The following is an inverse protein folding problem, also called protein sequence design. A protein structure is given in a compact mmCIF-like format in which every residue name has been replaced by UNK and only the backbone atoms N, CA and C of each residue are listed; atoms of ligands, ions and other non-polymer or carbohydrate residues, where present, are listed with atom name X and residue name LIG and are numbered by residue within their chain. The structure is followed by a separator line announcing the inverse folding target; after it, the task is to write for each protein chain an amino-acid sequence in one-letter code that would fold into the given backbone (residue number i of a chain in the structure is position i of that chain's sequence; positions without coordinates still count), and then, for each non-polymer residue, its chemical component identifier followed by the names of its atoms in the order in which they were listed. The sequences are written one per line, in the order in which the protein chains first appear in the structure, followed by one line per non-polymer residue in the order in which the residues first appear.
data_IF_160016944076
#
_entry.id   IF_160016944076
#
_cell.length_a   1.000
_cell.length_b   1.000
_cell.length_c   1.000
_cell.angle_alpha   90.00
_cell.angle_beta   90.00
_cell.angle_gamma   90.00
#
_symmetry.space_group_name_H-M   'P 1'
#
loop_
_entity.id
_entity.type
_entity.pdbx_description
1 polymer ?
#
# COMPACT_ATOMS: atom_id res chain seq x y z
N UNK A 1 -6.00 -1.75 -9.36
CA UNK A 1 -5.39 -0.24 -8.91
C UNK A 1 -4.50 -1.16 -7.85
N UNK A 2 -3.36 0.28 -7.68
CA UNK A 2 -2.49 -0.03 -6.73
C UNK A 2 -3.41 0.83 -5.64
N UNK A 3 -3.49 -0.12 -4.56
CA UNK A 3 -4.11 0.51 -3.13
C UNK A 3 -3.19 1.49 -2.56
N UNK A 4 -2.78 2.45 -1.90
CA UNK A 4 -2.03 3.32 -1.17
C UNK A 4 -2.94 3.48 0.23
N UNK A 5 -3.96 3.61 0.24
CA UNK A 5 -4.50 3.16 1.72
C UNK A 5 -4.98 1.74 1.92
N UNK A 6 -4.53 1.31 3.44
CA UNK A 6 -4.68 0.48 4.21
C UNK A 6 -6.52 0.75 4.33
N UNK A 7 -7.03 -0.44 3.36
CA UNK A 7 -8.15 -0.57 3.74
C UNK A 7 -8.13 -1.74 5.50
N UNK A 8 -7.94 -0.56 6.73
CA UNK A 8 -8.53 -1.38 7.79
C UNK A 8 -9.75 -2.19 8.20
N UNK A 9 -9.07 -3.15 8.64
CA UNK A 9 -10.55 -4.13 8.71
C UNK A 9 -10.92 -4.02 9.94
N UNK A 10 -11.84 -3.06 10.43
CA UNK A 10 -12.69 -2.63 11.03
C UNK A 10 -13.81 -3.47 11.26
N UNK A 11 -13.53 -4.41 13.10
CA UNK A 11 -13.89 -5.38 13.44
C UNK A 11 -15.63 -4.70 13.96
N UNK A 12 -16.29 -5.38 13.47
CA UNK A 12 -17.74 -4.65 13.29
C UNK A 12 -18.22 -5.02 15.03
N UNK A 13 -18.47 -4.63 16.19
CA UNK A 13 -18.95 -5.48 17.36
C UNK A 13 -20.21 -5.36 17.55
N UNK A 14 -20.18 -7.08 18.14
CA UNK A 14 -21.59 -7.62 18.77
C UNK A 14 -22.23 -7.03 19.64
N UNK A 15 -23.23 -6.07 19.61
CA UNK A 15 -23.76 -5.45 20.88
C UNK A 15 -24.35 -6.01 22.24
N UNK A 16 -23.98 -5.95 22.99
CA UNK A 16 -25.04 -5.69 24.24
C UNK A 16 -25.70 -4.28 24.08
N UNK A 17 -27.02 -4.46 23.70
CA UNK A 17 -27.94 -2.98 23.47
C UNK A 17 -28.14 -2.33 25.29
N UNK A 18 -26.68 -2.33 25.33
CA UNK A 18 -26.86 -1.26 27.37
C UNK A 18 -26.90 0.29 27.15
N UNK A 19 -26.47 0.64 26.42
CA UNK A 19 -26.34 2.53 27.02
C UNK A 19 -26.42 3.67 26.15
N UNK A 20 -26.68 3.35 25.06
CA UNK A 20 -27.35 4.53 24.32
C UNK A 20 -26.56 6.17 24.45
N UNK A 21 -26.75 6.20 25.66
CA UNK A 21 -26.70 7.17 26.01
C UNK A 21 -25.74 7.87 27.38
N UNK A 22 -24.99 6.85 27.56
CA UNK A 22 -23.66 7.11 28.76
C UNK A 22 -22.60 7.84 27.69
N UNK A 23 -21.46 8.70 28.71
CA UNK A 23 -20.39 8.66 28.31
C UNK A 23 -19.68 7.70 27.43
N UNK A 24 -19.70 6.59 27.83
CA UNK A 24 -19.14 5.04 27.59
C UNK A 24 -19.75 4.95 25.96
N UNK A 25 -21.13 5.13 26.06
CA UNK A 25 -21.77 4.33 24.79
C UNK A 25 -21.82 5.70 23.72
N UNK A 26 -21.03 7.03 23.99
CA UNK A 26 -20.93 8.10 22.93
C UNK A 26 -19.41 7.77 22.45
N UNK A 27 -18.60 7.34 23.62
CA UNK A 27 -17.17 7.24 22.74
C UNK A 27 -17.30 6.19 21.72
N UNK A 28 -18.27 4.77 22.12
CA UNK A 28 -17.86 4.07 21.39
C UNK A 28 -18.50 4.54 20.10
N UNK A 29 -19.80 4.72 20.12
CA UNK A 29 -20.86 5.13 18.72
C UNK A 29 -20.00 6.29 17.76
N UNK A 30 -18.92 6.60 18.47
CA UNK A 30 -18.26 7.33 17.68
C UNK A 30 -16.99 6.93 16.97
N UNK A 31 -16.71 6.09 17.72
CA UNK A 31 -15.45 4.82 16.90
C UNK A 31 -16.07 4.08 15.73
N UNK A 32 -17.44 3.29 16.30
CA UNK A 32 -18.37 3.01 15.44
C UNK A 32 -18.43 3.68 14.01
N UNK A 33 -18.81 5.05 14.17
CA UNK A 33 -18.94 6.11 12.97
C UNK A 33 -17.72 6.14 11.98
N UNK A 34 -16.69 6.08 12.80
CA UNK A 34 -15.60 6.46 12.33
C UNK A 34 -15.15 5.47 11.27
N UNK A 35 -15.36 3.57 11.51
CA UNK A 35 -14.78 2.73 11.47
C UNK A 35 -15.89 2.50 10.26
N UNK A 36 -17.15 2.23 10.29
CA UNK A 36 -18.52 2.27 9.31
C UNK A 36 -18.36 3.29 7.99
N UNK A 37 -18.28 4.31 8.40
CA UNK A 37 -18.18 5.39 7.69
C UNK A 37 -17.28 6.41 7.34
N UNK A 38 -16.37 7.09 8.38
CA UNK A 38 -15.69 7.72 7.84
C UNK A 38 -14.57 7.17 6.91
N UNK A 39 -13.61 5.76 7.72
CA UNK A 39 -12.36 5.61 7.18
C UNK A 39 -12.67 4.74 5.24
N UNK A 40 -13.58 3.88 5.37
CA UNK A 40 -13.64 3.40 4.02
C UNK A 40 -14.19 4.75 3.57
N UNK A 41 -15.07 5.90 3.45
CA UNK A 41 -14.94 7.07 2.43
C UNK A 41 -13.72 7.28 1.75
N UNK A 42 -13.09 7.78 3.54
CA UNK A 42 -12.00 8.49 3.05
C UNK A 42 -11.07 7.35 2.02
N UNK A 43 -10.63 6.09 2.57
CA UNK A 43 -9.63 5.17 1.52
C UNK A 43 -10.72 5.58 -0.01
N UNK A 44 -11.75 4.91 0.01
CA UNK A 44 -12.38 5.52 -1.09
C UNK A 44 -12.00 6.41 -2.19
N UNK A 45 -12.15 7.52 -1.44
CA UNK A 45 -11.78 8.98 -2.01
C UNK A 45 -10.44 9.14 -2.62
N UNK A 46 -9.55 8.80 -1.48
CA UNK A 46 -7.85 8.81 -1.51
C UNK A 46 -7.85 7.50 -3.20
N UNK A 47 -8.04 6.28 -2.83
CA UNK A 47 -7.96 5.79 -3.95
C UNK A 47 -8.49 5.91 -5.66
N UNK A 48 -9.74 6.71 -5.16
CA UNK A 48 -9.97 7.46 -6.40
C UNK A 48 -9.34 8.40 -7.19
N UNK A 49 -8.61 9.46 -5.98
CA UNK A 49 -7.52 10.19 -7.02
C UNK A 49 -6.52 9.04 -7.69
N UNK A 50 -5.81 8.42 -6.42
CA UNK A 50 -4.87 7.39 -7.24
C UNK A 50 -4.72 7.00 -8.04
N UNK A 51 -5.73 6.38 -8.60
CA UNK A 51 -6.28 5.52 -9.98
C UNK A 51 -6.66 6.28 -11.09
N UNK A 52 -6.96 7.90 -11.02
CA UNK A 52 -6.58 8.63 -11.93
C UNK A 52 -5.41 9.15 -12.15
N UNK A 53 -4.70 9.46 -11.36
CA UNK A 53 -3.11 9.78 -11.54
C UNK A 53 -2.59 8.82 -12.43
N UNK A 54 -2.75 7.30 -12.25
CA UNK A 54 -2.89 6.50 -12.91
C UNK A 54 -3.03 6.20 -14.52
N UNK A 55 -4.01 6.45 -14.12
CA UNK A 55 -4.97 6.88 -16.41
C UNK A 55 -4.10 8.37 -16.44
N UNK A 56 -3.87 9.24 -16.20
CA UNK A 56 -2.78 10.73 -16.55
C UNK A 56 -1.79 9.98 -17.26
N UNK A 57 -1.11 9.06 -17.27
CA UNK A 57 0.07 8.61 -17.26
C UNK A 57 -0.58 8.02 -19.31
N UNK A 58 -1.12 7.36 -18.82
CA UNK A 58 -1.83 6.77 -20.41
C UNK A 58 -2.30 7.62 -21.33
N UNK A 59 -3.00 8.92 -20.80
CA UNK A 59 -3.98 9.85 -21.37
C UNK A 59 -2.75 10.79 -21.94
N UNK A 60 -1.91 10.88 -21.26
CA UNK A 60 -0.58 11.93 -21.47
C UNK A 60 0.11 11.26 -22.97
N UNK A 61 0.23 9.75 -22.72
CA UNK A 61 1.35 9.10 -24.16
C UNK A 61 0.44 9.45 -24.93
N UNK A 62 -0.71 8.94 -25.00
CA UNK A 62 -2.21 9.06 -26.45
C UNK A 62 -1.65 10.53 -26.66
N UNK A 63 -1.72 11.52 -25.96
CA UNK A 63 -1.71 13.01 -26.17
C UNK A 63 -1.03 13.77 -27.03
N UNK A 64 0.25 12.90 -26.55
CA UNK A 64 1.48 13.61 -27.57
C UNK A 64 1.96 13.14 -28.24
N UNK A 65 1.52 11.61 -28.66
CA UNK A 65 0.98 11.01 -29.86
C UNK A 65 0.34 11.99 -30.84
N UNK A 66 -1.12 12.27 -30.80
CA UNK A 66 -1.72 13.03 -31.46
C UNK A 66 -1.79 14.26 -30.72
N UNK A 67 -2.38 15.01 -32.05
CA UNK A 67 -2.74 16.50 -32.34
C UNK A 67 -3.58 17.08 -31.04
N UNK A 68 -3.81 16.39 -29.87
CA UNK A 68 -4.84 16.68 -28.81
C UNK A 68 -4.65 17.73 -27.88
N UNK A 69 -3.19 17.96 -27.60
CA UNK A 69 -2.65 18.46 -26.60
C UNK A 69 -3.00 19.79 -27.04
N UNK A 70 -3.37 20.59 -28.24
CA UNK A 70 -4.03 21.50 -28.91
C UNK A 70 -5.54 21.90 -28.09
N UNK A 71 -5.94 20.98 -27.76
CA UNK A 71 -7.60 20.91 -27.56
C UNK A 71 -7.46 21.18 -25.88
N UNK A 72 -6.66 20.54 -24.93
CA UNK A 72 -6.31 21.12 -23.69
C UNK A 72 -6.39 21.96 -23.28
N UNK A 73 -6.80 23.29 -24.09
CA UNK A 73 -7.00 24.73 -24.04
C UNK A 73 -8.69 25.05 -24.06
N UNK A 74 -9.37 24.05 -24.91
CA UNK A 74 -10.82 24.09 -25.14
C UNK A 74 -11.68 23.15 -23.67
N UNK A 75 -11.20 22.78 -23.19
CA UNK A 75 -11.29 22.07 -21.31
C UNK A 75 -12.59 20.61 -22.33
N UNK A 76 -11.85 20.50 -23.24
CA UNK A 76 -12.82 19.35 -23.73
C UNK A 76 -11.66 17.72 -23.42
N UNK A 77 -10.38 17.73 -23.54
CA UNK A 77 -9.52 17.16 -23.64
C UNK A 77 -9.87 15.73 -22.60
N UNK A 78 -9.42 14.42 -22.83
CA UNK A 78 -9.59 13.61 -21.38
C UNK A 78 -8.59 13.94 -20.60
N UNK A 79 -7.54 14.27 -21.25
CA UNK A 79 -6.19 15.15 -19.63
C UNK A 79 -7.38 16.28 -19.24
N UNK A 80 -7.72 17.34 -19.51
CA UNK A 80 -8.64 18.17 -18.81
C UNK A 80 -9.65 17.43 -17.55
N UNK A 81 -10.32 16.87 -18.29
CA UNK A 81 -11.52 15.65 -17.60
C UNK A 81 -10.86 15.26 -16.22
N UNK A 82 -9.72 14.50 -16.66
CA UNK A 82 -8.87 13.85 -15.90
C UNK A 82 -8.36 14.43 -14.56
N UNK A 83 -8.06 15.86 -14.84
CA UNK A 83 -7.31 17.11 -13.75
C UNK A 83 -8.48 17.71 -12.89
N UNK A 84 -9.45 17.83 -13.53
CA UNK A 84 -10.56 18.27 -12.59
C UNK A 84 -11.20 17.74 -11.74
N UNK A 85 -11.30 16.32 -12.56
CA UNK A 85 -11.95 15.14 -11.57
C UNK A 85 -11.07 14.82 -10.40
N UNK A 86 -9.82 14.79 -10.76
CA UNK A 86 -8.78 14.45 -9.22
C UNK A 86 -8.72 15.96 -8.32
N UNK A 87 -8.79 17.23 -8.89
CA UNK A 87 -9.38 18.72 -8.01
C UNK A 87 -10.47 17.94 -6.98
N UNK A 88 -11.93 17.95 -7.90
CA UNK A 88 -12.97 17.67 -7.20
C UNK A 88 -12.86 16.86 -6.10
N UNK A 89 -12.34 15.58 -5.99
CA UNK A 89 -12.18 14.53 -5.17
C UNK A 89 -11.26 15.13 -4.21
N UNK A 90 -10.20 15.90 -4.49
CA UNK A 90 -8.96 15.91 -3.61
C UNK A 90 -9.63 17.16 -2.49
N UNK A 91 -10.38 18.19 -3.28
CA UNK A 91 -11.36 18.87 -2.45
C UNK A 91 -12.61 18.76 -1.80
N UNK A 92 -13.51 17.19 -1.77
CA UNK A 92 -14.31 16.84 -1.39
C UNK A 92 -13.20 16.07 -0.13
N UNK A 93 -12.26 15.77 0.09
CA UNK A 93 -11.58 15.71 1.27
C UNK A 93 -11.88 16.26 2.64
N UNK A 94 -12.03 17.62 2.46
CA UNK A 94 -12.28 19.00 3.10
C UNK A 94 -13.28 18.40 3.97
N UNK A 95 -14.92 17.18 3.62
CA UNK A 95 -15.95 17.13 4.61
C UNK A 95 -14.90 16.24 5.71
N UNK A 96 -14.27 15.42 5.30
CA UNK A 96 -13.57 14.29 6.29
C UNK A 96 -13.12 14.49 6.75
N UNK A 97 -12.20 15.82 6.79
CA UNK A 97 -11.58 17.23 7.58
C UNK A 97 -12.18 17.70 9.02
N UNK A 98 -12.88 18.29 8.92
CA UNK A 98 -14.15 18.54 9.45
C UNK A 98 -14.97 17.52 10.25
N UNK A 99 -15.34 16.10 9.81
CA UNK A 99 -16.08 15.23 10.50
C UNK A 99 -14.94 14.83 11.38
N UNK A 100 -13.69 14.86 11.25
CA UNK A 100 -12.69 14.11 12.23
C UNK A 100 -11.81 15.21 13.23
N UNK A 101 -12.55 16.81 12.86
CA UNK A 101 -12.04 17.74 13.50
C UNK A 101 -13.00 17.16 15.28
N UNK A 102 -14.43 17.47 14.55
CA UNK A 102 -15.68 17.13 15.16
C UNK A 102 -15.38 15.89 16.39
N UNK A 103 -14.87 15.05 15.65
CA UNK A 103 -14.65 13.53 16.52
C UNK A 103 -13.93 13.69 17.43
N UNK A 104 -13.01 14.53 17.36
CA UNK A 104 -11.52 14.71 18.03
C UNK A 104 -12.08 15.41 19.27
N UNK A 105 -12.67 16.43 18.98
CA UNK A 105 -13.26 17.56 19.82
C UNK A 105 -14.22 16.60 20.90
N UNK A 106 -14.95 15.52 20.09
CA UNK A 106 -16.15 15.07 21.21
C UNK A 106 -15.38 13.82 22.00
N UNK A 107 -14.11 13.65 21.68
CA UNK A 107 -13.23 12.31 22.85
C UNK A 107 -12.54 13.08 23.45
N UNK A 108 -12.19 14.69 23.03
CA UNK A 108 -11.38 15.06 24.49
C UNK A 108 -12.70 15.49 25.29
N UNK A 109 -13.67 16.24 24.52
CA UNK A 109 -14.92 16.64 25.99
C UNK A 109 -15.74 15.29 26.55
N UNK A 110 -15.59 14.03 26.01
CA UNK A 110 -15.85 12.92 26.59
C UNK A 110 -15.64 12.83 28.36
N UNK A 111 -17.05 12.86 29.25
CA UNK A 111 -17.03 12.89 30.66
C UNK A 111 -17.11 11.37 31.40
N UNK A 112 -15.66 11.04 30.83
CA UNK A 112 -15.46 9.36 31.67
C UNK A 112 -14.96 9.66 32.87
N UNK A 113 -15.17 10.60 33.57
CA UNK A 113 -14.52 10.87 34.84
C UNK A 113 -15.22 10.15 36.27
N UNK A 114 -16.38 9.95 36.17
CA UNK A 114 -16.99 8.74 36.50
C UNK A 114 -17.07 7.44 36.26
N UNK A 115 -16.42 6.97 35.33
CA UNK A 115 -16.12 5.51 34.23
C UNK A 115 -15.46 4.78 35.72
N UNK A 116 -16.13 3.48 35.57
CA UNK A 116 -15.28 2.44 36.21
C UNK A 116 -14.24 1.68 34.92
N UNK A 117 -15.24 1.70 33.80
CA UNK A 117 -14.32 1.43 32.38
C UNK A 117 -13.36 2.11 32.00
N UNK A 118 -13.49 3.14 31.49
CA UNK A 118 -12.93 4.02 30.52
C UNK A 118 -12.04 4.92 31.49
N UNK A 119 -10.83 5.01 30.84
CA UNK A 119 -9.69 6.38 31.32
C UNK A 119 -9.74 7.72 30.27
N UNK A 120 -9.62 8.92 30.83
CA UNK A 120 -9.26 9.85 29.92
C UNK A 120 -8.22 10.02 28.84
N UNK A 121 -6.95 8.66 29.49
CA UNK A 121 -6.20 8.75 28.43
C UNK A 121 -6.54 7.96 26.98
N UNK A 122 -7.32 6.77 27.42
CA UNK A 122 -8.05 5.80 26.24
C UNK A 122 -8.85 6.92 25.18
N UNK A 123 -9.84 8.14 25.85
CA UNK A 123 -10.29 9.17 25.32
C UNK A 123 -9.07 10.11 24.37
N UNK A 124 -8.47 10.71 24.87
CA UNK A 124 -7.39 11.53 24.50
C UNK A 124 -6.73 10.17 23.31
N UNK A 125 -5.89 9.10 23.59
CA UNK A 125 -5.69 8.86 22.14
C UNK A 125 -6.34 8.49 21.25
N UNK A 126 -7.64 8.32 20.90
CA UNK A 126 -8.43 8.60 19.98
C UNK A 126 -8.51 9.93 19.30
N UNK A 127 -8.79 10.89 20.40
CA UNK A 127 -8.79 12.56 19.38
C UNK A 127 -7.73 12.68 18.90
N UNK A 128 -6.71 12.28 19.75
CA UNK A 128 -5.02 12.56 19.09
C UNK A 128 -4.76 11.55 17.83
N UNK A 129 -5.43 10.67 17.44
CA UNK A 129 -5.27 9.87 15.96
C UNK A 129 -6.05 10.33 15.12
N UNK A 130 -7.39 11.12 15.78
CA UNK A 130 -8.45 11.79 14.71
C UNK A 130 -7.76 13.32 14.41
N UNK A 131 -6.98 13.65 15.22
CA UNK A 131 -6.37 15.12 14.72
C UNK A 131 -5.44 14.91 13.90
N UNK A 132 -4.63 13.82 14.00
CA UNK A 132 -2.91 13.50 13.19
C UNK A 132 -4.14 13.17 11.98
N UNK A 133 -4.52 12.88 11.68
CA UNK A 133 -5.53 12.23 10.77
C UNK A 133 -6.20 13.08 9.74
N UNK A 134 -6.62 13.90 10.18
CA UNK A 134 -7.02 15.48 9.94
C UNK A 134 -6.12 15.96 9.11
N UNK A 135 -4.97 16.16 9.74
CA UNK A 135 -3.79 16.71 9.20
C UNK A 135 -3.06 16.51 8.13
N UNK A 136 -2.84 14.94 8.06
CA UNK A 136 -2.25 14.12 6.86
C UNK A 136 -3.29 14.29 5.91
N UNK A 137 -4.58 14.34 5.73
CA UNK A 137 -6.16 14.32 4.46
C UNK A 137 -5.79 16.48 4.60
N UNK A 138 -5.33 17.16 5.18
CA UNK A 138 -5.39 18.53 4.66
C UNK A 138 -4.27 18.34 3.49
N UNK A 139 -3.14 17.94 4.28
CA UNK A 139 -1.66 17.84 3.47
C UNK A 139 -1.90 17.28 2.00
N UNK A 140 -2.50 15.88 2.14
CA UNK A 140 -3.16 15.39 0.51
C UNK A 140 -4.27 16.78 -0.05
N UNK A 141 -4.80 17.29 0.44
CA UNK A 141 -5.70 18.22 -0.55
C UNK A 141 -5.25 19.72 -0.35
N UNK A 142 -4.41 20.06 0.15
CA UNK A 142 -3.44 21.31 -0.07
C UNK A 142 -2.57 20.75 -1.08
N UNK A 143 -1.98 20.02 -1.07
CA UNK A 143 -0.53 19.62 -1.90
C UNK A 143 -1.21 19.02 -3.58
N UNK A 144 -2.61 18.82 -3.86
CA UNK A 144 -3.64 19.20 -4.59
C UNK A 144 -3.66 19.49 -5.35
N UNK A 145 -3.81 21.26 -4.61
CA UNK A 145 -4.61 22.13 -5.02
C UNK A 145 -3.07 22.78 -6.04
N UNK A 146 -1.80 22.07 -5.49
CA UNK A 146 -0.70 22.57 -6.22
C UNK A 146 0.13 22.09 -7.28
N UNK A 147 -0.27 20.79 -7.07
CA UNK A 147 -0.06 19.33 -8.41
C UNK A 147 -1.43 20.05 -9.71
N UNK A 148 -2.65 20.24 -9.16
CA UNK A 148 -3.34 20.56 -10.34
C UNK A 148 -3.14 21.61 -10.67
N UNK A 149 -2.23 22.93 -9.76
CA UNK A 149 -2.01 23.95 -11.02
C UNK A 149 -0.88 23.68 -11.64
N UNK A 150 0.44 23.23 -10.53
CA UNK A 150 1.41 22.58 -11.90
C UNK A 150 1.20 21.96 -13.14
N UNK A 151 0.10 21.18 -12.45
CA UNK A 151 0.02 19.86 -14.46
C UNK A 151 -1.12 20.88 -15.39
N UNK A 152 -1.93 21.73 -14.86
CA UNK A 152 -2.80 23.03 -15.69
C UNK A 152 -1.54 23.55 -16.41
N UNK A 153 -0.84 24.27 -15.83
CA UNK A 153 0.55 25.06 -16.18
C UNK A 153 1.42 24.24 -17.63
N UNK A 154 1.43 22.94 -16.80
CA UNK A 154 2.42 22.61 -17.62
C UNK A 154 1.58 21.82 -19.03
N UNK A 155 0.56 21.32 -19.38
CA UNK A 155 0.14 20.90 -20.27
C UNK A 155 -0.89 22.21 -21.28
N UNK A 156 -0.84 23.14 -20.53
CA UNK A 156 -0.98 24.90 -21.19
C UNK A 156 0.30 25.02 -22.03
N UNK A 157 1.22 24.81 -21.91
CA UNK A 157 3.05 25.05 -22.16
C UNK A 157 3.20 23.84 -23.38
N UNK A 158 2.65 22.91 -22.79
CA UNK A 158 3.05 21.85 -23.61
C UNK A 158 2.19 22.15 -25.02
N UNK A 159 1.27 22.29 -25.16
CA UNK A 159 -0.32 22.79 -26.08
C UNK A 159 0.37 24.18 -26.90
N UNK A 160 1.60 24.67 -26.22
CA UNK A 160 1.76 26.15 -27.09
C UNK A 160 3.02 25.93 -28.23
N UNK A 161 2.87 26.35 -29.05
CA UNK A 161 3.80 26.40 -30.59
C UNK A 161 4.61 26.42 -30.58
N UNK A 162 5.59 27.41 -29.03
CA UNK A 162 6.93 27.80 -28.67
C UNK A 162 7.37 25.95 -27.72
N UNK A 163 6.75 24.67 -27.57
CA UNK A 163 7.07 24.21 -26.75
C UNK A 163 8.49 23.54 -26.68
N UNK A 164 9.06 23.35 -26.26
CA UNK A 164 10.75 22.62 -26.10
C UNK A 164 11.49 21.44 -25.29
N UNK A 165 12.00 20.65 -25.54
CA UNK A 165 12.53 19.69 -24.51
C UNK A 165 12.79 20.47 -23.33
N UNK A 166 13.09 21.47 -22.86
CA UNK A 166 13.55 21.74 -21.51
C UNK A 166 11.90 22.32 -20.99
N UNK A 167 11.45 22.76 -21.42
CA UNK A 167 9.65 22.77 -21.11
C UNK A 167 9.17 21.78 -20.97
N UNK A 168 9.10 20.42 -21.11
CA UNK A 168 9.00 19.39 -20.94
C UNK A 168 9.32 18.75 -19.61
N UNK A 169 10.86 18.61 -19.60
CA UNK A 169 12.11 18.29 -18.82
C UNK A 169 12.02 19.41 -17.10
N UNK A 170 11.44 20.66 -17.40
CA UNK A 170 11.34 21.27 -16.08
C UNK A 170 10.16 21.14 -15.60
N UNK A 171 8.95 21.04 -16.43
CA UNK A 171 7.75 20.87 -15.93
C UNK A 171 7.12 19.04 -15.72
N UNK A 172 7.80 18.23 -16.12
CA UNK A 172 7.76 17.19 -15.25
C UNK A 172 8.43 17.06 -13.91
N UNK A 173 9.70 17.27 -13.82
CA UNK A 173 10.57 17.52 -12.59
C UNK A 173 9.95 18.67 -11.37
N UNK A 174 9.01 19.20 -11.93
CA UNK A 174 8.50 20.16 -10.88
C UNK A 174 7.27 19.22 -10.18
N UNK A 175 6.32 18.60 -11.27
CA UNK A 175 5.26 17.61 -10.85
C UNK A 175 5.42 16.37 -10.39
N UNK A 176 6.78 15.96 -10.42
CA UNK A 176 7.25 14.80 -10.42
C UNK A 176 7.53 14.82 -8.52
N UNK A 177 8.02 16.19 -8.54
CA UNK A 177 8.20 16.45 -6.91
C UNK A 177 7.25 16.72 -6.17
N UNK A 178 6.08 17.35 -6.88
CA UNK A 178 5.10 17.42 -5.81
C UNK A 178 4.00 16.45 -5.73
N UNK A 179 4.30 15.54 -6.52
CA UNK A 179 3.36 14.18 -6.43
C UNK A 179 4.57 13.16 -5.42
N UNK A 180 5.69 13.46 -5.27
CA UNK A 180 6.91 12.88 -4.55
C UNK A 180 6.68 13.34 -2.88
N UNK A 181 5.96 14.28 -2.68
CA UNK A 181 5.82 15.09 -1.80
C UNK A 181 4.15 14.46 -1.04
N UNK A 182 3.58 14.41 -2.06
CA UNK A 182 1.50 14.22 -1.55
C UNK A 182 1.95 12.79 -1.32
N UNK A 183 2.49 12.19 -1.97
CA UNK A 183 2.91 10.44 -2.15
C UNK A 183 3.49 9.71 -0.05
N UNK A 184 4.04 10.98 -0.03
CA UNK A 184 4.50 11.08 1.45
C UNK A 184 3.12 10.90 2.77
N UNK A 185 2.37 11.72 1.91
CA UNK A 185 0.99 11.84 3.36
C UNK A 185 0.01 10.53 2.97
N UNK A 186 0.10 10.08 1.96
CA UNK A 186 -0.79 8.66 2.17
C UNK A 186 -0.21 7.56 3.20
N UNK A 187 1.58 7.40 3.41
CA UNK A 187 1.83 6.57 4.57
C UNK A 187 1.42 7.09 5.56
N UNK A 188 1.24 8.29 6.16
CA UNK A 188 0.94 8.86 7.52
C UNK A 188 -0.74 8.76 7.92
N UNK A 189 -1.35 8.81 6.84
CA UNK A 189 -2.94 8.52 6.80
C UNK A 189 -3.09 7.11 7.05
N UNK A 190 -2.42 6.23 6.30
CA UNK A 190 -2.26 4.59 7.02
C UNK A 190 -2.09 4.47 8.40
N UNK A 191 -0.96 5.29 8.69
CA UNK A 191 -0.34 5.43 9.93
C UNK A 191 -2.18 5.48 11.14
N UNK A 192 -1.96 7.14 10.68
CA UNK A 192 -2.73 7.45 11.68
C UNK A 192 -4.51 6.63 11.64
N UNK A 193 -4.99 5.97 10.61
CA UNK A 193 -6.14 4.51 10.68
C UNK A 193 -5.65 3.65 11.28
N UNK A 194 -4.89 3.17 11.40
CA UNK A 194 -3.81 1.83 12.52
C UNK A 194 -4.07 2.46 13.86
N UNK A 195 -3.20 3.85 14.21
CA UNK A 195 -3.40 4.06 15.41
C UNK A 195 -4.91 4.61 15.71
N UNK A 196 -5.95 4.96 15.19
CA UNK A 196 -7.08 4.79 15.68
C UNK A 196 -7.60 3.36 16.36
N UNK A 197 -7.58 2.63 14.81
CA UNK A 197 -7.76 1.21 14.99
C UNK A 197 -7.81 0.61 16.75
N UNK A 198 -6.70 1.13 17.05
CA UNK A 198 -5.47 0.21 18.02
C UNK A 198 -6.12 0.71 19.01
N UNK A 199 -6.43 2.36 19.25
CA UNK A 199 -6.99 3.20 20.57
C UNK A 199 -8.14 2.78 20.49
N UNK A 200 -8.95 2.27 19.46
CA UNK A 200 -10.54 2.11 19.68
C UNK A 200 -10.95 0.30 20.03
N UNK A 201 -9.93 -0.01 19.69
CA UNK A 201 -9.74 -1.87 20.07
C UNK A 201 -9.66 -1.61 21.48
N UNK A 202 -8.50 -0.78 21.93
CA UNK A 202 -8.57 -0.49 23.39
C UNK A 202 -9.72 -0.27 24.54
N UNK A 203 -10.42 0.59 23.76
CA UNK A 203 -11.87 1.03 24.40
C UNK A 203 -12.88 0.04 24.40
N UNK A 204 -13.08 -0.83 23.30
CA UNK A 204 -13.81 -1.91 23.14
C UNK A 204 -13.73 -2.91 24.24
N UNK A 205 -12.52 -2.98 24.38
CA UNK A 205 -11.76 -4.32 25.22
C UNK A 205 -12.72 -3.63 26.06
N UNK A 206 -11.92 -2.49 27.02
CA UNK A 206 -12.22 -1.86 27.96
C UNK A 206 -14.02 -1.93 28.93
N UNK A 207 -15.29 -1.99 27.43
CA UNK A 207 -16.07 -2.13 27.75
C UNK A 207 -16.97 -3.39 27.56
N UNK A 208 -16.07 -4.28 27.57
CA UNK A 208 -16.55 -5.78 27.52
C UNK A 208 -16.99 -6.49 26.35
N UNK A 209 -16.58 -5.30 25.07
CA UNK A 209 -17.25 -6.01 23.82
C UNK A 209 -16.26 -7.08 23.57
N UNK A 210 -16.63 -8.30 22.57
CA UNK A 210 -16.14 -9.62 21.99
C UNK A 210 -15.27 -8.78 21.07
N UNK A 211 -14.11 -9.05 20.67
CA UNK A 211 -13.49 -9.07 19.18
C UNK A 211 -12.92 -10.48 19.23
N UNK A 212 -13.77 -10.81 18.29
CA UNK A 212 -13.49 -12.43 17.36
C UNK A 212 -12.52 -11.70 16.64
N UNK A 213 -10.79 -12.72 17.03
CA UNK A 213 -9.61 -13.06 16.38
C UNK A 213 -8.59 -13.27 16.20
N UNK A 214 -8.47 -14.74 17.51
CA UNK A 214 -7.28 -15.25 17.31
C UNK A 214 -8.01 -16.89 16.83
N UNK A 215 -7.31 -16.90 15.12
CA UNK A 215 -7.08 -18.06 14.26
C UNK A 215 -6.20 -18.93 14.23
N UNK A 216 -5.67 -19.30 15.47
CA UNK A 216 -4.57 -20.83 15.63
C UNK A 216 -4.86 -21.76 14.28
N UNK A 217 -4.53 -22.14 13.01
CA UNK A 217 -5.15 -23.10 12.51
C UNK A 217 -3.30 -23.79 12.16
N UNK A 218 -3.41 -25.18 12.55
CA UNK A 218 -2.51 -25.98 12.93
C UNK A 218 -2.18 -26.21 11.75
N UNK A 219 -0.63 -26.62 11.21
CA UNK A 219 -0.13 -27.28 10.50
C UNK A 219 0.12 -28.40 9.95
N UNK A 220 -0.57 -29.13 9.06
CA UNK A 220 -0.76 -30.01 8.76
C UNK A 220 0.31 -30.32 7.05
N UNK A 221 1.40 -30.23 7.25
CA UNK A 221 2.34 -30.42 6.10
C UNK A 221 2.26 -32.03 5.88
N UNK A 222 2.22 -32.49 4.52
CA UNK A 222 2.07 -33.44 3.57
C UNK A 222 3.02 -33.05 2.62
N UNK A 223 4.17 -33.58 3.02
CA UNK A 223 5.50 -33.32 1.92
C UNK A 223 5.53 -34.21 0.90
N UNK A 224 5.11 -33.90 -0.42
CA UNK A 224 5.46 -34.90 -1.81
C UNK A 224 6.76 -34.72 -1.88
N UNK A 225 7.23 -35.55 -2.47
CA UNK A 225 9.09 -36.03 -2.38
C UNK A 225 9.37 -36.09 -4.02
N UNK A 226 10.27 -34.79 -4.22
CA UNK A 226 10.61 -34.62 -5.14
C UNK A 226 12.21 -34.57 -5.27
N UNK A 227 12.93 -35.69 -6.19
CA UNK A 227 14.41 -35.64 -5.46
C UNK A 227 15.60 -34.73 -6.06
N UNK A 228 16.86 -35.16 -5.31
CA UNK A 228 17.71 -34.28 -5.27
C UNK A 228 18.31 -33.64 -6.58
N UNK A 229 18.15 -32.43 -6.55
CA UNK A 229 18.57 -31.71 -7.97
C UNK A 229 19.84 -30.99 -7.17
N UNK A 230 20.79 -31.42 -8.01
CA UNK A 230 22.10 -30.36 -7.63
C UNK A 230 21.98 -28.73 -8.04
N UNK A 231 22.74 -28.66 -6.71
CA UNK A 231 22.15 -27.29 -6.09
C UNK A 231 23.48 -26.13 -6.97
N UNK A 232 22.98 -26.13 -8.17
CA UNK A 232 24.38 -25.19 -8.94
C UNK A 232 25.09 -23.74 -8.83
N UNK A 233 24.12 -23.26 -7.64
CA UNK A 233 24.52 -21.48 -7.40
C UNK A 233 23.59 -21.71 -5.89
N UNK A 234 24.71 -20.41 -5.24
CA UNK A 234 24.13 -20.30 -4.17
C UNK A 234 24.18 -18.57 -4.08
N UNK A 235 23.13 -17.93 -2.87
CA UNK A 235 23.52 -16.32 -2.73
C UNK A 235 24.23 -15.80 -2.34
N UNK A 236 25.30 -15.11 -2.71
CA UNK A 236 26.72 -14.46 -1.41
C UNK A 236 25.60 -13.62 -0.52
N UNK A 237 25.85 -14.22 1.06
CA UNK A 237 24.83 -13.23 1.88
C UNK A 237 25.80 -12.10 2.02
N UNK A 238 26.89 -11.66 1.53
CA UNK A 238 27.23 -9.97 1.58
C UNK A 238 27.23 -9.40 0.57
N UNK A 239 26.76 -9.93 -0.71
CA UNK A 239 26.79 -8.81 -1.99
C UNK A 239 25.60 -9.42 -3.18
N UNK A 240 24.56 -10.18 -2.18
CA UNK A 240 23.86 -10.87 -2.80
C UNK A 240 23.57 -11.73 -4.43
N UNK A 241 25.14 -11.71 -5.09
CA UNK A 241 25.33 -12.37 -6.35
C UNK A 241 25.04 -13.86 -6.29
N UNK A 242 24.85 -14.33 -6.95
CA UNK A 242 24.77 -15.58 -7.54
C UNK A 242 25.96 -16.00 -7.61
N UNK A 243 26.61 -17.13 -6.96
CA UNK A 243 27.92 -17.64 -7.14
C UNK A 243 28.02 -19.57 -7.28
N UNK A 244 29.12 -20.02 -8.44
CA UNK A 244 28.54 -20.95 -8.33
C UNK A 244 28.95 -22.20 -7.19
N UNK A 245 28.00 -23.00 -6.85
CA UNK A 245 28.25 -23.55 -5.39
C UNK A 245 28.90 -25.25 -5.96
N UNK A 246 28.53 -25.41 -7.51
CA UNK A 246 29.30 -26.55 -8.14
C UNK A 246 29.84 -26.69 -9.08
N UNK A 247 30.80 -27.50 -9.43
CA UNK A 247 31.96 -27.34 -10.50
C UNK A 247 31.38 -27.78 -11.75
N UNK A 248 30.08 -27.90 -11.81
CA UNK A 248 29.14 -28.06 -13.14
C UNK A 248 28.02 -26.75 -13.27
N UNK A 249 28.40 -25.29 -12.55
CA UNK A 249 27.94 -24.19 -12.64
C UNK A 249 28.91 -23.59 -13.70
N UNK A 250 27.89 -22.91 -14.61
CA UNK A 250 28.59 -22.08 -15.69
C UNK A 250 28.81 -20.36 -14.71
N UNK A 251 30.19 -20.19 -14.51
CA UNK A 251 30.48 -19.04 -13.91
C UNK A 251 29.78 -17.58 -14.53
N UNK A 252 29.40 -17.84 -15.91
CA UNK A 252 29.02 -16.34 -16.19
C UNK A 252 27.78 -16.45 -16.48
N UNK A 253 26.81 -17.12 -15.60
CA UNK A 253 25.17 -16.81 -15.35
C UNK A 253 24.87 -15.77 -15.08
N UNK A 254 23.45 -15.48 -15.33
CA UNK A 254 23.13 -14.07 -14.96
C UNK A 254 21.29 -14.55 -13.83
N UNK A 255 21.14 -14.11 -12.90
CA UNK A 255 19.59 -14.23 -12.32
C UNK A 255 19.53 -13.21 -12.50
N UNK A 256 17.74 -13.49 -13.11
CA UNK A 256 16.81 -12.33 -14.01
C UNK A 256 15.80 -12.48 -12.36
N UNK A 257 15.27 -11.46 -11.88
CA UNK A 257 14.70 -11.15 -11.42
C UNK A 257 13.73 -9.72 -11.59
N UNK A 258 12.63 -9.74 -10.94
CA UNK A 258 12.09 -8.91 -11.26
C UNK A 258 11.02 -8.37 -9.83
N UNK A 259 11.01 -7.18 -10.09
CA UNK A 259 10.55 -6.75 -8.86
C UNK A 259 8.96 -6.18 -8.84
N UNK A 260 8.38 -5.44 -7.76
CA UNK A 260 6.75 -4.82 -7.98
C UNK A 260 5.66 -5.91 -8.67
N UNK A 261 5.62 -7.10 -8.58
CA UNK A 261 4.78 -8.40 -9.53
C UNK A 261 3.82 -8.36 -8.30
N UNK A 262 2.75 -9.04 -9.23
CA UNK A 262 2.11 -9.19 -10.07
C UNK A 262 1.33 -7.85 -10.35
N UNK A 263 1.60 -7.76 -11.83
CA UNK A 263 0.77 -7.04 -12.85
C UNK A 263 0.52 -7.69 -14.22
N UNK A 264 -0.02 -6.91 -14.94
CA UNK A 264 -0.37 -7.52 -16.75
C UNK A 264 0.36 -7.70 -17.24
N UNK A 265 2.27 -6.62 -16.97
CA UNK A 265 3.16 -6.63 -17.42
C UNK A 265 4.13 -7.50 -17.18
N UNK A 266 3.98 -8.26 -15.54
CA UNK A 266 5.09 -9.37 -15.13
C UNK A 266 4.30 -10.72 -15.63
N UNK A 267 2.82 -10.63 -15.98
CA UNK A 267 2.44 -12.05 -17.08
C UNK A 267 3.17 -11.53 -18.26
N UNK A 268 2.84 -10.55 -19.20
CA UNK A 268 3.25 -10.82 -20.22
C UNK A 268 4.80 -11.05 -20.32
N UNK A 269 6.00 -10.88 -19.15
CA UNK A 269 7.19 -11.01 -18.86
C UNK A 269 7.24 -12.32 -18.76
N UNK A 270 6.54 -13.25 -18.01
CA UNK A 270 6.23 -14.04 -17.61
C UNK A 270 6.38 -15.31 -18.83
N UNK A 271 5.69 -14.94 -19.76
CA UNK A 271 5.20 -15.74 -21.08
C UNK A 271 6.32 -15.47 -21.80
N UNK A 272 6.84 -14.52 -22.06
CA UNK A 272 8.02 -14.04 -23.11
C UNK A 272 9.07 -14.47 -21.87
N UNK A 273 9.32 -14.85 -20.85
CA UNK A 273 10.76 -15.54 -20.49
C UNK A 273 10.51 -16.82 -20.29
N UNK A 274 9.28 -17.44 -20.56
CA UNK A 274 9.15 -18.81 -20.33
C UNK A 274 9.57 -19.52 -22.35
N UNK A 275 8.40 -18.58 -23.04
CA UNK A 275 9.36 -18.40 -24.76
C UNK A 275 10.57 -18.75 -24.92
N UNK A 276 11.65 -18.08 -23.82
CA UNK A 276 12.87 -18.26 -24.19
C UNK A 276 13.40 -18.91 -23.28
N UNK A 277 13.05 -19.91 -22.49
CA UNK A 277 13.31 -20.88 -21.58
C UNK A 277 14.53 -20.57 -20.84
N UNK A 278 13.88 -19.09 -20.14
CA UNK A 278 14.78 -18.47 -19.26
C UNK A 278 14.16 -18.08 -17.72
N UNK A 279 14.84 -19.10 -16.95
CA UNK A 279 14.14 -19.01 -15.50
C UNK A 279 14.25 -17.49 -14.83
N UNK A 280 13.61 -17.30 -14.20
CA UNK A 280 13.77 -15.86 -13.12
C UNK A 280 12.72 -15.92 -11.87
N UNK A 281 13.28 -15.35 -10.85
CA UNK A 281 12.23 -14.66 -9.77
C UNK A 281 11.90 -13.81 -9.64
N UNK A 282 10.06 -14.06 -9.30
CA UNK A 282 9.42 -12.79 -9.25
C UNK A 282 9.01 -12.75 -7.75
N UNK A 283 9.54 -11.28 -7.41
CA UNK A 283 9.63 -10.66 -6.25
C UNK A 283 7.89 -9.73 -6.01
N UNK A 284 7.34 -10.32 -5.11
CA UNK A 284 6.21 -9.98 -5.60
C UNK A 284 5.34 -9.11 -4.18
N UNK A 285 4.32 -8.27 -4.48
CA UNK A 285 4.01 -7.50 -2.96
C UNK A 285 2.39 -7.75 -2.85
N UNK A 286 2.58 -8.21 -1.49
CA UNK A 286 0.88 -8.39 -1.03
C UNK A 286 -0.31 -7.25 -1.11
N UNK A 287 0.20 -6.48 -1.39
CA UNK A 287 -1.08 -5.05 -1.55
C UNK A 287 -0.94 -5.73 -3.59
N UNK A 288 -0.61 -6.14 -3.87
CA UNK A 288 -0.50 -6.78 -5.50
C UNK A 288 -1.51 -8.03 -5.68
N UNK A 289 -1.63 -8.92 -4.26
CA UNK A 289 -2.16 -10.56 -4.89
C UNK A 289 -3.30 -10.03 -3.61
N UNK A 290 -3.82 -9.12 -3.01
CA UNK A 290 -4.94 -9.13 -2.35
C UNK A 290 -6.34 -9.50 -2.99
N UNK A 291 -6.27 -8.54 -4.24
CA UNK A 291 -7.30 -8.98 -4.79
C UNK A 291 -7.54 -9.87 -6.34
N UNK A 292 -8.67 -11.29 -5.97
CA UNK A 292 -8.75 -12.01 -6.74
C UNK A 292 -8.08 -12.36 -8.22
N UNK A 293 -8.44 -10.91 -8.86
CA UNK A 293 -7.33 -10.87 -10.26
C UNK A 293 -5.87 -10.73 -9.74
N UNK A 294 -5.26 -10.00 -8.71
CA UNK A 294 -4.01 -10.71 -8.88
C UNK A 294 -3.80 -11.52 -8.31
N UNK A 295 -4.35 -12.14 -7.08
CA UNK A 295 -4.46 -14.25 -7.26
C UNK A 295 -4.22 -14.49 -8.69
N UNK A 296 -5.26 -14.24 -8.96
CA UNK A 296 -5.38 -15.04 -10.78
C UNK A 296 -3.91 -14.65 -11.77
N UNK A 297 -3.36 -13.80 -11.57
CA UNK A 297 -1.84 -13.37 -12.27
C UNK A 297 -0.96 -14.07 -11.53
N UNK A 298 -0.63 -13.85 -10.40
CA UNK A 298 0.34 -14.68 -9.52
C UNK A 298 0.51 -16.05 -9.58
N UNK A 299 -0.80 -16.41 -9.84
CA UNK A 299 -1.02 -18.44 -9.64
C UNK A 299 -0.46 -18.29 -11.40
N UNK A 300 -0.96 -17.65 -12.03
CA UNK A 300 -0.54 -17.95 -13.74
C UNK A 300 0.90 -17.74 -13.78
N UNK A 301 1.43 -16.78 -12.87
CA UNK A 301 3.40 -16.51 -12.95
C UNK A 301 3.77 -17.69 -12.54
N UNK A 302 3.13 -18.51 -11.44
CA UNK A 302 3.68 -19.61 -10.53
C UNK A 302 3.64 -20.97 -11.69
N UNK A 303 2.17 -20.60 -12.02
CA UNK A 303 2.08 -22.20 -13.06
C UNK A 303 2.82 -22.04 -14.30
N UNK A 304 3.46 -20.84 -14.98
CA UNK A 304 4.44 -20.90 -15.82
C UNK A 304 5.62 -21.57 -15.26
N UNK A 305 5.94 -22.08 -14.02
CA UNK A 305 7.02 -22.45 -13.63
C UNK A 305 7.97 -21.47 -12.89
N UNK A 306 7.97 -20.08 -12.57
CA UNK A 306 8.76 -19.09 -12.31
C UNK A 306 8.85 -18.84 -10.63
N UNK A 307 9.69 -18.68 -9.90
CA UNK A 307 10.23 -18.86 -8.53
C UNK A 307 9.61 -17.42 -7.85
N UNK A 308 8.48 -17.54 -6.86
CA UNK A 308 8.09 -15.82 -6.18
C UNK A 308 9.41 -16.00 -4.98
N UNK A 309 9.08 -14.72 -4.78
CA UNK A 309 10.02 -13.86 -4.03
C UNK A 309 9.20 -13.17 -3.33
N UNK A 310 9.38 -12.55 -1.84
CA UNK A 310 8.51 -11.77 -1.26
C UNK A 310 9.27 -10.21 -1.20
N UNK A 311 8.31 -9.75 -2.00
CA UNK A 311 8.94 -8.20 -1.85
C UNK A 311 8.26 -7.14 -1.12
N UNK A 312 7.61 -7.50 0.76
CA UNK A 312 6.51 -6.65 1.19
C UNK A 312 5.63 -6.56 0.71
N UNK A 313 4.70 -6.28 1.75
CA UNK A 313 3.18 -6.05 1.45
C UNK A 313 3.08 -4.75 0.67
N UNK A 314 3.12 -3.46 1.16
CA UNK A 314 2.82 -2.51 0.32
C UNK A 314 4.09 -1.60 0.16
N UNK A 315 5.31 -2.46 -0.07
CA UNK A 315 6.67 -1.84 -0.82
C UNK A 315 7.25 -0.74 0.24
N UNK A 316 7.01 -0.46 1.49
CA UNK A 316 7.28 0.34 2.51
C UNK A 316 9.09 0.49 2.54
N UNK A 317 9.81 1.80 3.39
CA UNK A 317 11.20 1.95 3.20
C UNK A 317 11.03 0.66 4.57
N UNK A 318 11.25 -0.32 4.81
CA UNK A 318 11.55 -0.39 6.11
C UNK A 318 12.20 -0.34 7.22
N UNK A 319 13.40 0.78 7.10
CA UNK A 319 14.03 1.78 7.86
C UNK A 319 13.24 2.49 8.69
N UNK A 320 11.92 2.53 7.67
CA UNK A 320 11.14 3.91 8.62
C UNK A 320 10.23 3.04 9.37
N UNK A 321 10.00 1.64 9.73
CA UNK A 321 8.98 0.87 10.28
C UNK A 321 9.70 0.51 11.72
N UNK A 322 8.53 0.26 12.48
CA UNK A 322 8.91 -0.50 14.06
C UNK A 322 9.04 -1.84 13.18
N UNK A 323 9.88 -2.91 14.25
CA UNK A 323 9.84 -4.19 14.28
C UNK A 323 8.91 -5.17 13.92
N UNK A 324 7.67 -4.91 14.43
CA UNK A 324 6.33 -5.01 14.72
C UNK A 324 5.32 -5.03 13.22
N UNK A 325 6.01 -3.52 12.55
CA UNK A 325 5.28 -3.47 11.57
C UNK A 325 6.32 -3.99 10.35
N UNK A 326 7.44 -4.10 10.63
CA UNK A 326 8.22 -4.78 9.43
C UNK A 326 7.65 -6.12 9.50
N UNK A 327 7.27 -7.12 10.67
CA UNK A 327 6.74 -8.37 10.50
C UNK A 327 5.75 -8.58 9.83
N UNK A 328 4.91 -7.41 9.63
CA UNK A 328 3.69 -7.63 9.23
C UNK A 328 3.27 -7.27 7.71
N UNK A 329 4.51 -6.24 7.39
CA UNK A 329 4.82 -6.27 5.81
C UNK A 329 5.18 -7.99 5.48
N UNK A 330 6.25 -8.17 5.97
CA UNK A 330 6.68 -9.85 5.72
C UNK A 330 5.72 -10.34 5.24
N UNK A 331 5.78 -11.12 6.72
CA UNK A 331 4.66 -12.30 7.14
C UNK A 331 3.48 -12.38 6.41
N UNK A 332 2.57 -11.69 6.50
CA UNK A 332 1.25 -11.36 5.75
C UNK A 332 1.54 -11.75 4.59
N UNK A 333 3.02 -10.73 3.71
CA UNK A 333 2.60 -11.17 2.48
C UNK A 333 3.54 -12.67 2.02
N UNK A 334 4.09 -13.66 3.16
CA UNK A 334 4.42 -15.09 2.50
C UNK A 334 3.12 -15.48 2.82
N UNK A 335 2.11 -15.29 3.93
CA UNK A 335 1.03 -16.03 3.49
C UNK A 335 0.15 -15.77 2.81
N UNK A 336 0.17 -14.79 2.34
CA UNK A 336 -0.39 -14.40 1.09
C UNK A 336 -0.04 -15.62 -0.44
N UNK A 337 1.02 -15.20 -0.65
CA UNK A 337 1.86 -15.96 -1.67
C UNK A 337 1.47 -17.40 -1.12
N UNK A 338 1.58 -18.22 0.19
CA UNK A 338 1.36 -19.45 0.20
C UNK A 338 0.19 -19.78 -0.13
N UNK A 339 -0.86 -19.25 0.42
CA UNK A 339 -2.34 -19.55 -0.02
C UNK A 339 -2.87 -19.09 -1.60
N UNK A 340 -2.13 -18.68 -2.59
CA UNK A 340 -2.16 -18.67 -4.19
C UNK A 340 -1.37 -19.45 -4.69
N UNK A 341 -0.40 -20.04 -4.04
CA UNK A 341 0.82 -20.57 -5.30
C UNK A 341 0.96 -22.12 -4.23
N UNK A 342 0.20 -22.56 -2.87
CA UNK A 342 0.93 -23.68 -1.73
C UNK A 342 1.86 -23.62 -1.53
N UNK A 343 3.18 -22.56 -1.98
CA UNK A 343 4.19 -22.45 -1.47
C UNK A 343 4.97 -21.56 -0.77
N UNK A 344 5.35 -21.60 0.23
CA UNK A 344 5.53 -20.38 1.17
C UNK A 344 7.15 -19.60 0.18
N UNK A 345 6.97 -18.54 0.10
CA UNK A 345 8.34 -17.98 -0.68
C UNK A 345 9.97 -17.85 0.29
N UNK A 346 10.99 -18.39 -0.31
CA UNK A 346 12.19 -19.08 0.28
C UNK A 346 12.92 -17.60 -0.17
N UNK A 347 12.79 -16.57 -0.81
CA UNK A 347 14.01 -15.47 -0.87
C UNK A 347 12.89 -14.29 -0.78
N UNK A 348 13.60 -13.39 -0.05
CA UNK A 348 12.85 -11.63 0.49
C UNK A 348 13.80 -10.49 -0.28
N UNK A 349 13.55 -9.42 -1.09
CA UNK A 349 14.08 -8.13 -1.21
C UNK A 349 13.10 -7.06 -0.49
N UNK A 350 14.08 -6.51 -0.36
CA UNK A 350 13.17 -5.39 0.84
C UNK A 350 13.43 -4.29 -0.32
N UNK A 351 12.28 -3.09 -0.42
CA UNK A 351 12.00 -2.40 -0.97
C UNK A 351 13.08 -1.43 -1.32
N UNK A 352 13.54 -0.59 -2.59
CA UNK A 352 14.35 0.13 -2.66
C UNK A 352 15.83 -0.10 -2.33
N UNK A 353 16.06 -1.48 -2.00
CA UNK A 353 17.75 -2.10 -1.84
C UNK A 353 17.94 -1.95 -0.05
N UNK A 354 16.91 -1.81 0.46
CA UNK A 354 17.26 -0.93 1.85
C UNK A 354 16.51 -1.88 2.90
N UNK A 355 17.81 -2.79 3.67
CA UNK A 355 17.27 -3.77 4.72
C UNK A 355 17.43 -2.59 6.08
N UNK A 356 16.53 -3.43 6.90
CA UNK A 356 17.14 -2.99 8.43
C UNK A 356 17.21 -4.60 8.68
N UNK A 357 17.48 -4.02 10.55
CA UNK A 357 18.02 -5.05 11.32
C UNK A 357 16.78 -5.95 11.56
N UNK A 358 15.49 -5.18 12.01
CA UNK A 358 14.32 -6.20 12.00
C UNK A 358 14.16 -7.05 10.54
N UNK A 359 13.86 -6.54 9.49
CA UNK A 359 13.46 -7.38 8.32
C UNK A 359 14.77 -8.42 8.33
N UNK A 360 16.00 -8.24 8.32
CA UNK A 360 16.63 -9.39 8.58
C UNK A 360 16.27 -10.40 8.94
N UNK A 361 16.32 -10.15 10.52
CA UNK A 361 15.95 -10.83 11.32
C UNK A 361 14.86 -12.03 11.04
N UNK A 362 13.81 -10.98 11.10
CA UNK A 362 12.45 -11.64 10.43
C UNK A 362 12.69 -12.47 9.00
N UNK A 363 13.16 -12.27 8.25
CA UNK A 363 13.66 -13.25 7.05
C UNK A 363 14.24 -14.24 7.12
N UNK A 364 15.40 -14.17 8.13
CA UNK A 364 16.24 -15.57 8.68
C UNK A 364 14.97 -16.28 9.55
N UNK A 365 14.08 -15.69 10.35
CA UNK A 365 13.18 -16.31 10.71
C UNK A 365 11.81 -17.20 10.38
N UNK A 366 11.62 -16.62 8.76
CA UNK A 366 10.53 -17.48 8.29
C UNK A 366 11.45 -18.10 7.05
N UNK A 367 13.23 -18.41 7.38
CA UNK A 367 13.88 -18.92 6.45
C UNK A 367 14.29 -18.82 4.77
N UNK A 368 13.95 -17.54 4.95
CA UNK A 368 14.01 -16.79 3.30
C UNK A 368 15.75 -16.09 3.43
N UNK A 369 16.05 -16.18 2.16
CA UNK A 369 17.45 -15.86 1.71
C UNK A 369 17.13 -14.46 1.40
N UNK A 370 17.94 -13.07 1.62
CA UNK A 370 17.94 -11.64 1.62
C UNK A 370 18.53 -11.90 0.28
N UNK A 371 18.50 -10.95 -0.59
CA UNK A 371 18.29 -10.57 -1.81
C UNK A 371 18.62 -9.04 -2.25
N UNK A 372 19.62 -8.55 -1.50
CA UNK A 372 19.92 -6.93 -1.70
C UNK A 372 20.88 -6.54 -2.07
#
# INVERSE_FOLDING_TARGET
MKRYIISALFIAAVFALGACGSPEGKVLSNIETFEEDTAPALTEAIQSIIDREAEMTVLFNEAVTDEELADFKDSKSPLYENLKERKDLAAGLSETEEELTGMSEEFVSADVSESEELTKEQTQKLADSAEQLEKSIKSIREGYADISSAETSFFEALGGGDADYNTMRDGMDEINTLHDEVKGHYGAVNEQLQAFESAGNEVKYALGEETQGEGAVQSDSDAAAEGETELLYTVDPGTSQIVPSSDNADPAAVLITIDDAPDESAVEMAHTLKELDAPAIFFVNGMLIESGEGQEKLKEIYELGFEIGNHTYNHFNLQQLTPEDTALEIVDTNDLIEEVTGERPVFFRAPFGVNSEASIEIAEEEGMTVMN
#
